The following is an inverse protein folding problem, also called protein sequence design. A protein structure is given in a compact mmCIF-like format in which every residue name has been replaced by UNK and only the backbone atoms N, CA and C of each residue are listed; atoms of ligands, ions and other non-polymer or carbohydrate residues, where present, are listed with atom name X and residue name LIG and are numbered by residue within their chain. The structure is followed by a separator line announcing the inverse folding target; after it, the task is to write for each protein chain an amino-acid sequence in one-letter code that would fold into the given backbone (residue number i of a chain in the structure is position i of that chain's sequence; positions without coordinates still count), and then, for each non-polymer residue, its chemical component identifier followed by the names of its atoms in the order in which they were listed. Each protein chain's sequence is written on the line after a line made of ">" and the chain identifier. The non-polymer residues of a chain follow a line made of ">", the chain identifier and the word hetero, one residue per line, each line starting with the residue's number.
data_IF_255979739504
#
_entry.id   IF_255979739504
#
_cell.length_a   1.000
_cell.length_b   1.000
_cell.length_c   1.000
_cell.angle_alpha   90.00
_cell.angle_beta   90.00
_cell.angle_gamma   90.00
#
_symmetry.space_group_name_H-M   'P 1'
#
loop_
_entity.id
_entity.type
_entity.pdbx_description
1 polymer ?
#
# COMPACT_ATOMS: atom_id res chain seq x y z
N UNK A 1 19.97 -5.48 18.34
CA UNK A 1 18.27 -4.84 18.61
C UNK A 1 18.53 -3.14 18.51
N UNK A 2 20.17 -2.80 18.13
CA UNK A 2 20.47 -1.70 18.55
C UNK A 2 20.70 -0.80 16.74
N UNK A 3 21.18 -2.16 15.82
CA UNK A 3 20.96 -2.54 14.65
C UNK A 3 19.77 -1.18 13.79
N UNK A 4 18.95 -1.28 14.06
CA UNK A 4 17.38 -0.83 13.25
C UNK A 4 17.05 0.12 14.11
N UNK A 5 17.44 0.94 14.80
CA UNK A 5 17.01 1.54 15.80
C UNK A 5 16.55 2.89 15.28
N UNK A 6 17.04 3.01 14.21
CA UNK A 6 16.08 4.70 13.22
C UNK A 6 15.52 4.08 12.52
N UNK A 7 15.66 2.89 11.89
CA UNK A 7 13.91 2.44 11.40
C UNK A 7 13.17 2.40 11.59
N UNK A 8 13.04 1.66 12.93
CA UNK A 8 12.16 1.60 13.89
C UNK A 8 11.65 2.55 14.49
N UNK A 9 12.02 3.72 14.61
CA UNK A 9 11.46 5.01 15.31
C UNK A 9 10.73 5.83 14.05
N UNK A 10 11.47 5.37 12.49
CA UNK A 10 10.65 5.61 11.81
C UNK A 10 8.64 5.15 11.39
N UNK A 11 9.19 3.66 11.71
CA UNK A 11 8.01 3.03 11.58
C UNK A 11 6.85 3.66 12.69
N UNK A 12 7.26 4.19 13.76
CA UNK A 12 6.48 4.59 14.60
C UNK A 12 6.57 6.09 14.60
N UNK A 13 7.02 6.97 13.61
CA UNK A 13 6.30 8.40 12.99
C UNK A 13 5.55 7.98 12.36
N UNK A 14 5.55 7.03 11.55
CA UNK A 14 4.34 7.00 10.40
C UNK A 14 2.59 7.71 10.98
N UNK A 15 2.01 8.84 10.52
CA UNK A 15 1.06 8.99 10.97
C UNK A 15 0.58 9.32 12.63
N UNK A 16 1.71 9.54 12.92
CA UNK A 16 2.15 9.73 14.58
C UNK A 16 2.26 11.12 15.10
N UNK A 17 2.41 11.94 14.41
CA UNK A 17 2.40 13.37 14.21
C UNK A 17 1.74 13.98 13.16
N UNK A 18 1.24 15.50 13.05
CA UNK A 18 1.07 16.54 12.19
C UNK A 18 0.51 16.08 11.41
N UNK A 19 -0.71 14.87 11.11
CA UNK A 19 -2.18 14.38 10.57
C UNK A 19 -3.22 14.39 11.46
N UNK A 20 -4.25 14.88 10.83
CA UNK A 20 -5.83 14.91 11.41
C UNK A 20 -6.17 13.15 11.58
N UNK A 21 -5.49 12.30 11.19
CA UNK A 21 -6.06 10.88 10.93
C UNK A 21 -4.75 9.72 11.80
N UNK A 22 -4.49 10.75 12.91
CA UNK A 22 -3.49 9.93 13.53
C UNK A 22 -3.69 8.71 13.93
N UNK A 23 -3.01 7.43 13.81
CA UNK A 23 -3.14 6.09 14.14
C UNK A 23 -3.16 5.54 15.19
N UNK A 24 -4.35 4.63 15.03
CA UNK A 24 -4.82 4.02 16.42
C UNK A 24 -4.90 2.35 16.51
N UNK A 25 -4.09 1.93 15.98
CA UNK A 25 -3.72 0.38 15.83
C UNK A 25 -2.63 0.19 17.07
N UNK A 26 -2.41 0.75 17.04
CA UNK A 26 -1.29 0.54 18.90
C UNK A 26 -1.96 0.99 20.28
N UNK A 27 -2.80 -0.01 20.70
CA UNK A 27 -3.60 0.73 22.42
C UNK A 27 -2.59 -0.50 23.17
N UNK A 28 -1.74 -1.44 23.17
CA UNK A 28 -1.18 -1.65 23.74
C UNK A 28 0.05 -2.48 23.48
N UNK A 29 1.06 -2.44 24.11
CA UNK A 29 2.82 -3.37 23.90
C UNK A 29 2.25 -4.63 23.19
N UNK A 30 1.17 -5.69 23.31
CA UNK A 30 1.29 -6.64 22.63
C UNK A 30 0.90 -6.66 20.84
N UNK A 31 -0.06 -5.23 20.81
CA UNK A 31 -0.32 -4.66 19.14
C UNK A 31 1.21 -4.79 18.69
N UNK A 32 2.20 -3.92 19.06
CA UNK A 32 3.16 -3.88 18.20
C UNK A 32 3.64 -4.63 17.63
N UNK A 33 4.13 -5.61 17.74
CA UNK A 33 4.24 -7.09 17.18
C UNK A 33 3.46 -7.35 15.80
N UNK A 34 2.30 -7.20 15.88
CA UNK A 34 1.08 -7.42 15.06
C UNK A 34 1.55 -5.92 13.94
N UNK A 35 1.62 -4.96 14.45
CA UNK A 35 1.42 -3.85 13.59
C UNK A 35 2.67 -2.87 12.69
N UNK A 36 4.16 -3.58 13.25
CA UNK A 36 5.20 -3.44 12.62
C UNK A 36 5.69 -4.48 11.65
N UNK A 37 5.74 -6.25 12.39
CA UNK A 37 6.16 -7.31 11.94
C UNK A 37 6.48 -7.19 10.25
N UNK A 38 5.25 -6.72 9.36
CA UNK A 38 5.31 -6.51 8.10
C UNK A 38 6.42 -5.59 7.07
N UNK A 39 7.16 -4.73 7.87
CA UNK A 39 8.39 -3.88 7.54
C UNK A 39 9.62 -4.93 8.02
N UNK A 40 9.84 -5.76 8.53
CA UNK A 40 10.79 -7.02 7.94
C UNK A 40 10.62 -8.01 7.52
N UNK A 41 11.20 -8.27 6.29
CA UNK A 41 11.21 -9.16 5.28
C UNK A 41 11.35 -11.13 5.87
N UNK A 42 12.29 -11.25 6.86
CA UNK A 42 12.17 -12.20 7.83
C UNK A 42 11.24 -12.86 8.43
N UNK A 43 10.53 -11.80 8.30
CA UNK A 43 8.76 -11.96 9.37
C UNK A 43 7.34 -12.09 8.46
N UNK A 44 7.36 -11.53 7.63
CA UNK A 44 6.78 -11.37 6.20
C UNK A 44 6.53 -12.66 5.71
N UNK A 45 4.53 -12.93 6.04
CA UNK A 45 4.36 -14.13 5.65
C UNK A 45 2.93 -13.87 5.10
N UNK A 46 2.33 -12.93 4.52
CA UNK A 46 1.67 -12.73 3.96
C UNK A 46 0.45 -14.03 3.45
N UNK A 47 -0.87 -13.76 3.40
CA UNK A 47 -1.86 -14.59 2.90
C UNK A 47 -2.18 -14.16 1.33
N UNK A 48 -2.21 -14.61 1.09
CA UNK A 48 -2.32 -14.31 -0.16
C UNK A 48 -3.83 -14.42 -1.63
N UNK A 49 -4.90 -15.45 -0.57
CA UNK A 49 -6.26 -15.74 -0.76
C UNK A 49 -6.94 -14.51 -0.78
N UNK A 50 -6.60 -13.36 -0.22
CA UNK A 50 -7.48 -12.19 0.27
C UNK A 50 -7.29 -11.26 -1.04
N UNK A 51 -7.09 -11.96 -1.81
CA UNK A 51 -6.78 -11.42 -3.52
C UNK A 51 -7.76 -11.75 -4.29
N UNK A 52 -8.06 -12.93 -3.56
CA UNK A 52 -8.88 -13.76 -4.73
C UNK A 52 -9.92 -13.13 -5.12
N UNK A 53 -10.75 -12.14 -4.42
CA UNK A 53 -11.85 -11.36 -5.39
C UNK A 53 -11.30 -10.52 -6.64
N UNK A 54 -10.43 -10.25 -6.65
CA UNK A 54 -9.34 -9.49 -8.42
C UNK A 54 -8.72 -10.69 -8.93
N UNK A 55 -9.26 -10.36 -10.33
CA UNK A 55 -8.53 -11.00 -11.48
C UNK A 55 -6.82 -10.89 -11.51
N UNK A 56 -6.28 -11.91 -11.24
CA UNK A 56 -4.76 -12.01 -11.46
C UNK A 56 -4.11 -11.38 -12.25
N UNK A 57 -4.75 -11.12 -14.07
CA UNK A 57 -4.05 -10.77 -15.06
C UNK A 57 -3.99 -9.11 -14.73
N UNK A 58 -5.36 -8.82 -13.92
CA UNK A 58 -5.41 -7.16 -13.12
C UNK A 58 -4.86 -7.14 -12.08
N UNK A 59 -4.28 -7.55 -11.51
CA UNK A 59 -3.54 -7.26 -10.35
C UNK A 59 -1.78 -7.26 -10.72
N UNK A 60 -1.58 -8.48 -11.78
CA UNK A 60 -0.29 -8.00 -12.71
C UNK A 60 -0.17 -6.95 -13.06
N UNK A 61 -1.04 -6.30 -14.12
CA UNK A 61 -1.09 -5.36 -15.00
C UNK A 61 -1.24 -3.76 -14.06
N UNK A 62 -1.39 -3.96 -12.73
CA UNK A 62 -1.61 -2.70 -11.64
C UNK A 62 -0.18 -2.87 -11.06
N UNK A 63 0.75 -3.59 -10.54
CA UNK A 63 1.59 -3.68 -10.35
C UNK A 63 2.68 -3.44 -11.27
N UNK A 64 3.02 -4.21 -12.51
CA UNK A 64 3.68 -3.45 -13.52
C UNK A 64 3.63 -2.31 -13.95
N UNK A 65 2.79 -1.44 -14.20
CA UNK A 65 2.21 0.00 -14.22
C UNK A 65 2.89 0.63 -12.86
N UNK A 66 2.39 0.02 -11.95
CA UNK A 66 3.12 1.18 -10.15
C UNK A 66 4.44 0.86 -10.30
N UNK A 67 5.19 -0.45 -10.63
CA UNK A 67 6.58 -0.59 -10.55
C UNK A 67 7.47 0.83 -11.69
N UNK A 68 7.00 0.65 -12.69
CA UNK A 68 7.49 1.56 -13.97
C UNK A 68 7.25 2.67 -13.34
N UNK A 69 6.14 3.74 -12.51
CA UNK A 69 6.11 4.79 -12.51
C UNK A 69 6.75 4.89 -10.93
N UNK A 70 6.75 4.44 -10.46
CA UNK A 70 7.20 4.52 -9.00
C UNK A 70 8.70 5.16 -8.24
N UNK A 71 8.54 6.44 -7.93
CA UNK A 71 9.29 7.19 -7.64
C UNK A 71 9.27 7.88 -6.21
N UNK A 72 10.58 7.35 -5.33
CA UNK A 72 10.75 7.52 -3.94
C UNK A 72 10.73 9.09 -3.70
N UNK A 73 11.23 9.89 -4.85
CA UNK A 73 11.03 11.92 -4.51
C UNK A 73 9.66 12.24 -4.75
N UNK A 74 8.56 11.13 -5.09
CA UNK A 74 6.91 11.76 -5.27
C UNK A 74 6.88 12.33 -4.01
N UNK A 75 5.82 13.29 -3.75
CA UNK A 75 5.29 14.04 -2.63
C UNK A 75 4.10 13.19 -2.53
N UNK A 76 2.95 13.04 -1.57
CA UNK A 76 2.05 12.17 -1.29
C UNK A 76 0.94 12.49 -2.47
N UNK A 77 0.66 13.90 -2.83
CA UNK A 77 -0.33 14.32 -4.06
C UNK A 77 0.23 13.93 -5.09
N UNK A 78 1.63 14.15 -5.47
CA UNK A 78 2.20 13.48 -6.92
C UNK A 78 2.05 11.65 -6.83
N UNK A 79 2.23 11.16 -6.03
CA UNK A 79 2.56 9.50 -6.01
C UNK A 79 1.12 9.37 -5.81
N UNK A 80 -0.39 10.02 -5.77
CA UNK A 80 -1.87 9.65 -5.54
C UNK A 80 -2.09 10.02 -6.60
N UNK A 81 -1.36 10.74 -8.23
CA UNK A 81 -1.86 11.22 -9.10
C UNK A 81 -1.98 10.33 -9.78
N UNK A 82 0.02 9.92 -9.98
CA UNK A 82 -0.01 8.73 -10.62
C UNK A 82 -0.96 7.70 -10.26
N UNK A 83 -1.22 7.20 -8.96
CA UNK A 83 -2.04 5.94 -8.71
C UNK A 83 -3.30 6.65 -9.57
N UNK A 84 -4.27 7.49 -9.56
CA UNK A 84 -5.03 7.96 -10.53
C UNK A 84 -5.01 7.06 -12.30
N UNK A 85 -3.99 7.92 -12.30
CA UNK A 85 -3.61 7.48 -14.06
C UNK A 85 -3.52 6.08 -13.92
N UNK A 86 -3.25 5.49 -13.06
CA UNK A 86 -2.91 3.72 -13.14
C UNK A 86 -3.77 3.07 -13.12
N UNK A 87 -4.82 3.66 -11.89
CA UNK A 87 -6.26 2.76 -12.39
C UNK A 87 -7.20 3.39 -13.48
N UNK A 88 -6.75 4.56 -14.05
CA UNK A 88 -7.65 4.78 -14.93
C UNK A 88 -6.82 3.64 -16.28
N UNK A 89 -5.89 3.76 -16.84
CA UNK A 89 -5.59 2.61 -17.82
C UNK A 89 -5.73 1.46 -17.41
N UNK A 90 -5.79 0.80 -16.08
CA UNK A 90 -5.93 -0.94 -16.02
C UNK A 90 -7.73 -1.18 -16.05
N UNK A 91 -8.31 0.25 -16.77
CA UNK A 91 -9.95 -0.43 -16.08
C UNK A 91 -10.74 0.22 -14.96
N UNK A 92 -10.26 0.41 -13.76
CA UNK A 92 -10.95 0.73 -12.85
C UNK A 92 -10.99 2.62 -12.57
N UNK A 93 -11.72 3.22 -11.92
CA UNK A 93 -12.17 4.44 -11.98
C UNK A 93 -11.31 4.89 -10.90
N UNK A 94 -10.85 6.34 -10.90
CA UNK A 94 -9.85 6.74 -10.42
C UNK A 94 -10.86 7.89 -9.67
N UNK A 95 -12.31 8.19 -10.11
CA UNK A 95 -13.25 9.22 -9.83
C UNK A 95 -13.96 8.45 -8.76
N UNK A 96 -14.24 8.85 -7.37
CA UNK A 96 -15.24 8.15 -6.88
C UNK A 96 -16.60 8.21 -6.79
N UNK A 97 -17.11 9.57 -7.51
CA UNK A 97 -17.99 10.13 -7.97
C UNK A 97 -18.67 9.62 -8.68
N UNK A 98 -17.88 9.19 -9.77
CA UNK A 98 -18.13 8.40 -10.89
C UNK A 98 -18.82 6.86 -11.22
N UNK A 99 -17.62 6.25 -10.25
CA UNK A 99 -17.58 4.68 -9.80
C UNK A 99 -18.99 4.43 -9.06
N UNK A 100 -19.22 5.39 -8.57
CA UNK A 100 -20.24 5.53 -7.70
C UNK A 100 -21.72 5.26 -8.33
N UNK A 101 -21.78 5.81 -9.46
CA UNK A 101 -23.05 6.32 -10.71
C UNK A 101 -22.71 5.43 -11.27
N UNK A 102 -22.12 4.52 -11.88
CA UNK A 102 -21.58 3.21 -13.27
C UNK A 102 -21.00 2.44 -12.70
N UNK A 103 -21.24 1.55 -11.70
CA UNK A 103 -20.17 0.82 -11.29
C UNK A 103 -19.94 -0.32 -12.40
N UNK A 104 -20.91 -0.97 -12.69
CA UNK A 104 -20.49 -1.86 -14.00
C UNK A 104 -20.03 -1.17 -15.03
N UNK A 105 -19.67 -0.21 -15.69
CA UNK A 105 -18.43 -0.10 -16.36
C UNK A 105 -17.17 -0.14 -15.93
N UNK A 106 -17.05 -0.45 -14.89
CA UNK A 106 -15.31 -0.50 -14.28
C UNK A 106 -15.16 -1.51 -13.39
N UNK A 107 -13.87 -2.36 -13.31
CA UNK A 107 -13.23 -3.52 -12.71
C UNK A 107 -13.18 -3.04 -11.44
N UNK A 108 -13.71 -1.78 -10.71
CA UNK A 108 -13.28 -1.41 -9.38
C UNK A 108 -13.58 0.05 -9.49
N UNK A 109 -12.17 0.31 -8.01
CA UNK A 109 -12.10 1.96 -8.13
C UNK A 109 -10.59 2.14 -7.96
N UNK A 110 -9.92 3.15 -7.79
CA UNK A 110 -9.03 3.54 -7.09
C UNK A 110 -8.44 3.31 -5.24
N UNK A 111 -10.03 3.01 -4.53
CA UNK A 111 -9.88 2.40 -3.20
C UNK A 111 -9.18 0.71 -3.58
N UNK A 112 -9.63 0.27 -4.82
CA UNK A 112 -9.41 -0.98 -5.04
C UNK A 112 -7.91 -1.68 -5.39
N UNK A 113 -7.26 -0.85 -6.39
CA UNK A 113 -6.24 -0.54 -6.91
C UNK A 113 -5.09 -0.03 -5.87
N UNK A 114 -5.64 0.78 -5.00
CA UNK A 114 -4.35 1.27 -3.51
C UNK A 114 -4.61 -0.19 -2.39
N UNK A 115 -5.42 -1.11 -2.37
CA UNK A 115 -6.09 -2.17 -1.33
C UNK A 115 -5.15 -3.07 -1.85
N UNK A 116 -4.78 -3.83 -3.33
CA UNK A 116 -4.22 -4.43 -3.93
C UNK A 116 -2.79 -4.03 -3.42
N UNK A 117 -2.27 -2.89 -3.89
CA UNK A 117 -0.49 -2.50 -3.71
C UNK A 117 -0.76 -2.68 -2.14
N UNK A 118 -1.36 -2.38 -1.13
CA UNK A 118 -1.70 -2.17 0.25
C UNK A 118 -1.27 -3.97 1.01
N UNK A 119 -2.20 -4.90 0.06
CA UNK A 119 -2.25 -6.14 0.29
C UNK A 119 -0.61 -6.74 0.02
N UNK A 120 -0.41 -6.41 -0.79
CA UNK A 120 0.69 -7.11 -1.67
C UNK A 120 2.14 -6.78 -1.11
N UNK A 121 2.42 -5.57 -0.26
CA UNK A 121 3.21 -4.92 0.40
C UNK A 121 3.22 -4.92 1.84
N UNK A 122 1.74 -5.70 2.67
CA UNK A 122 2.06 -5.62 4.26
C UNK A 122 1.21 -6.74 4.45
N UNK A 123 0.70 -7.60 3.74
CA UNK A 123 -0.34 -8.65 3.77
C UNK A 123 -1.59 -8.54 4.13
N UNK A 124 -2.04 -6.74 4.46
CA UNK A 124 -3.26 -6.57 4.98
C UNK A 124 -4.33 -5.69 4.20
N UNK A 125 -5.46 -5.67 4.02
CA UNK A 125 -6.60 -4.87 4.12
C UNK A 125 -6.31 -3.35 4.30
N UNK A 126 -5.94 -3.40 6.07
CA UNK A 126 -6.30 -2.00 6.99
C UNK A 126 -4.65 -1.92 7.35
N UNK A 127 -3.91 -0.55 6.63
CA UNK A 127 -2.72 -0.39 7.53
C UNK A 127 -2.77 1.04 7.64
N UNK A 128 -1.30 1.62 8.40
CA UNK A 128 -1.12 3.12 8.39
C UNK A 128 -1.14 3.91 6.63
N UNK A 129 -1.17 5.12 6.54
CA UNK A 129 -0.96 5.66 4.40
C UNK A 129 0.36 4.59 4.20
N UNK A 130 0.08 4.07 3.20
CA UNK A 130 0.51 3.30 1.87
C UNK A 130 1.91 4.10 1.80
N UNK A 131 2.12 5.00 1.05
CA UNK A 131 3.09 5.80 0.69
C UNK A 131 3.70 5.78 1.66
N UNK A 132 3.73 6.57 2.95
CA UNK A 132 4.31 6.86 3.92
C UNK A 132 5.39 5.23 4.46
N UNK A 133 4.49 4.29 4.32
CA UNK A 133 4.65 3.03 4.61
C UNK A 133 5.79 2.64 3.52
N UNK A 134 6.14 2.94 1.89
CA UNK A 134 6.67 2.68 1.13
C UNK A 134 8.16 3.79 1.80
N UNK A 135 7.90 4.55 1.90
CA UNK A 135 9.18 5.80 2.50
C UNK A 135 9.89 5.43 3.29
N UNK A 136 9.29 4.95 4.44
CA UNK A 136 10.08 3.62 5.56
C UNK A 136 10.97 2.23 4.94
N UNK A 137 9.88 1.61 4.01
CA UNK A 137 10.41 0.13 3.69
C UNK A 137 11.63 0.54 2.45
N UNK A 138 11.54 1.71 1.86
CA UNK A 138 12.66 1.65 0.51
C UNK A 138 12.18 1.42 -0.62
N UNK A 139 12.80 1.73 -1.66
CA UNK A 139 12.61 1.79 -2.91
C UNK A 139 12.66 0.19 -3.79
N UNK A 140 13.80 -0.36 -2.78
CA UNK A 140 14.39 -2.14 -3.26
C UNK A 140 13.16 -3.03 -2.41
N UNK A 141 13.16 -2.69 -1.12
CA UNK A 141 12.05 -3.12 -0.50
C UNK A 141 10.98 -3.56 -1.73
N UNK A 142 9.97 -2.02 -2.02
CA UNK A 142 9.07 -2.02 -2.05
C UNK A 142 8.77 -2.61 -3.11
N UNK A 143 9.69 -2.68 -4.57
CA UNK A 143 9.83 -3.06 -5.51
C UNK A 143 9.94 -4.81 -5.82
N UNK A 144 10.60 -5.17 -4.87
CA UNK A 144 11.17 -6.50 -4.66
C UNK A 144 10.07 -7.32 -4.03
N UNK A 145 9.37 -6.70 -3.45
CA UNK A 145 7.59 -7.53 -2.99
C UNK A 145 7.17 -7.27 -3.90
N UNK A 146 6.30 -6.73 -4.51
CA UNK A 146 5.67 -6.74 -5.99
C UNK A 146 6.20 -7.32 -6.95
N UNK A 147 7.27 -7.25 -7.17
CA UNK A 147 7.51 -8.30 -8.35
C UNK A 147 7.51 -9.76 -8.35
N UNK A 148 6.96 -9.92 -7.18
CA UNK A 148 6.72 -11.47 -6.80
C UNK A 148 5.23 -12.06 -7.35
N UNK A 149 4.40 -11.18 -8.05
CA UNK A 149 3.04 -11.18 -8.69
C UNK A 149 2.97 -10.85 -9.86
#
# INVERSE_FOLDING_TARGET
>A
MSENSEYVKDIFRIERENTDKVRKDIAKWSDIKNEILYFFDNQFNPNYEILSSYEKQDIKNIVNDFIVGFDMDDDKQTWFEKIKVLTDKNGFCSNMKEFKKNKEAYKGSVADVTKIIRILLTGREQSPDIHSIMQVMGKERTVSRLSKF
#
